data_IF_387574510613
#
_entry.id   IF_387574510613
#
_cell.length_a   1.000
_cell.length_b   1.000
_cell.length_c   1.000
_cell.angle_alpha   90.00
_cell.angle_beta   90.00
_cell.angle_gamma   90.00
#
_symmetry.space_group_name_H-M   'P 1'
#
loop_
_entity.id
_entity.type
_entity.pdbx_description
1 polymer ?
#
# COMPACT_ATOMS: atom_id res chain seq x y z
N UNK A 1 -21.11 -14.09 -24.92
CA UNK A 1 -20.71 -14.47 -23.32
C UNK A 1 -20.12 -13.30 -22.84
N UNK A 2 -19.91 -12.24 -21.55
CA UNK A 2 -19.48 -11.29 -21.18
C UNK A 2 -18.36 -11.79 -20.63
N UNK A 3 -17.69 -11.05 -21.10
CA UNK A 3 -15.85 -11.24 -21.33
C UNK A 3 -15.03 -10.44 -20.12
N UNK A 4 -15.41 -9.52 -19.20
CA UNK A 4 -15.19 -9.16 -18.24
C UNK A 4 -15.06 -10.36 -16.83
N UNK A 5 -16.19 -11.22 -17.03
CA UNK A 5 -16.04 -12.07 -16.02
C UNK A 5 -14.63 -13.04 -16.32
N UNK A 6 -13.95 -13.46 -16.83
CA UNK A 6 -12.30 -13.30 -16.97
C UNK A 6 -11.30 -12.29 -16.62
N UNK A 7 -11.75 -11.07 -16.79
CA UNK A 7 -10.76 -10.41 -16.65
C UNK A 7 -9.84 -10.35 -15.35
N UNK A 8 -8.40 -10.59 -15.40
CA UNK A 8 -7.62 -10.74 -14.31
C UNK A 8 -7.44 -9.64 -13.26
N UNK A 9 -6.52 -9.34 -12.92
CA UNK A 9 -6.13 -7.93 -11.69
C UNK A 9 -5.18 -6.96 -12.98
N UNK A 10 -4.41 -7.68 -13.65
CA UNK A 10 -4.15 -6.27 -14.93
C UNK A 10 -4.90 -5.45 -15.63
N UNK A 11 -5.82 -7.08 -16.18
CA UNK A 11 -7.05 -6.75 -17.48
C UNK A 11 -7.55 -5.35 -16.43
N UNK A 12 -7.72 -5.36 -15.64
CA UNK A 12 -8.74 -4.29 -14.36
C UNK A 12 -8.00 -3.46 -14.08
N UNK A 13 -6.80 -3.46 -13.97
CA UNK A 13 -5.57 -2.11 -13.99
C UNK A 13 -5.75 -1.01 -14.75
N UNK A 14 -5.80 -1.67 -16.42
CA UNK A 14 -5.53 -1.63 -17.30
C UNK A 14 -6.94 -0.40 -18.01
N UNK A 15 -7.64 -0.97 -17.84
CA UNK A 15 -9.30 -0.24 -17.90
C UNK A 15 -9.13 0.77 -16.75
N UNK A 16 -8.49 0.48 -15.40
CA UNK A 16 -9.01 1.65 -14.87
C UNK A 16 -8.01 2.66 -15.01
N UNK A 17 -7.04 2.63 -15.25
CA UNK A 17 -5.93 3.16 -15.42
C UNK A 17 -6.06 4.20 -16.81
N UNK A 18 -6.90 3.55 -17.81
CA UNK A 18 -7.39 4.72 -19.13
C UNK A 18 -8.57 5.42 -18.72
N UNK A 19 -9.56 4.90 -18.11
CA UNK A 19 -10.36 5.86 -17.47
C UNK A 19 -10.00 6.88 -16.68
N UNK A 20 -8.77 6.89 -15.57
CA UNK A 20 -7.74 7.84 -14.63
C UNK A 20 -7.26 8.56 -15.60
N UNK A 21 -6.84 8.55 -16.83
CA UNK A 21 -5.39 8.80 -17.26
C UNK A 21 -4.15 8.35 -16.33
N UNK A 22 -4.19 7.29 -16.06
CA UNK A 22 -2.96 6.73 -14.89
C UNK A 22 -1.76 6.11 -15.78
N UNK A 23 -0.71 7.22 -16.38
CA UNK A 23 0.29 6.10 -17.80
C UNK A 23 0.81 4.96 -17.10
N UNK A 24 0.75 4.22 -15.75
CA UNK A 24 1.25 3.19 -15.03
C UNK A 24 0.45 2.10 -14.82
N UNK A 25 -0.57 1.55 -14.77
CA UNK A 25 -1.41 0.82 -14.37
C UNK A 25 -0.86 -0.31 -13.16
N UNK A 26 0.30 -0.14 -12.98
CA UNK A 26 0.66 -1.19 -11.78
C UNK A 26 0.69 0.01 -10.60
N UNK A 27 0.94 0.86 -10.51
CA UNK A 27 0.49 1.90 -9.36
C UNK A 27 -1.11 1.70 -8.97
N UNK A 28 -2.47 1.22 -9.42
CA UNK A 28 -3.51 1.02 -9.45
C UNK A 28 -3.50 -0.10 -8.27
N UNK A 29 -3.72 0.14 -6.97
CA UNK A 29 -4.08 -0.69 -5.67
C UNK A 29 -5.69 -0.92 -5.74
N UNK A 30 -6.43 -2.24 -5.70
CA UNK A 30 -7.88 -2.36 -5.22
C UNK A 30 -7.71 -2.89 -4.42
N UNK A 31 -8.68 -2.67 -3.40
CA UNK A 31 -9.50 -3.12 -2.24
C UNK A 31 -10.85 -3.27 -1.99
N UNK A 32 -11.11 -4.14 -1.81
CA UNK A 32 -12.69 -5.17 -1.89
C UNK A 32 -13.58 -4.25 -0.68
N UNK A 33 -15.15 -4.22 -1.02
CA UNK A 33 -16.03 -3.67 -0.45
C UNK A 33 -15.90 -4.51 0.59
N UNK A 34 -16.07 -4.22 2.10
CA UNK A 34 -16.79 -4.83 3.49
C UNK A 34 -17.78 -4.28 3.41
N UNK A 35 -18.90 -5.21 3.44
CA UNK A 35 -20.18 -4.95 3.39
C UNK A 35 -20.81 -5.04 4.72
N UNK A 36 -20.36 -4.88 6.01
CA UNK A 36 -20.79 -4.84 6.90
C UNK A 36 -20.58 -3.28 7.85
N UNK A 37 -18.89 -3.09 7.50
CA UNK A 37 -18.63 -1.74 7.61
C UNK A 37 -19.14 -0.58 6.88
N UNK A 38 -19.57 -1.22 5.53
CA UNK A 38 -19.57 0.12 4.59
C UNK A 38 -18.15 0.70 4.07
N UNK A 39 -16.94 0.23 3.83
CA UNK A 39 -16.02 0.64 4.02
C UNK A 39 -14.81 -0.18 3.09
N UNK A 40 -13.89 0.22 2.49
CA UNK A 40 -13.19 -0.78 2.07
C UNK A 40 -12.26 -1.84 3.47
N UNK A 41 -11.93 -2.72 2.67
CA UNK A 41 -11.61 -3.54 3.64
C UNK A 41 -9.97 -3.52 4.26
N UNK A 42 -9.48 -3.81 5.41
CA UNK A 42 -8.28 -3.45 5.47
C UNK A 42 -7.26 -3.91 4.93
N UNK A 43 -7.42 -4.78 4.78
CA UNK A 43 -6.12 -5.43 3.43
C UNK A 43 -6.64 -5.31 2.14
N UNK A 44 -5.40 -4.30 1.62
CA UNK A 44 -5.96 -4.70 -0.53
C UNK A 44 -5.85 -6.52 -1.16
N UNK A 45 -6.88 -5.94 -2.03
CA UNK A 45 -6.12 -7.14 -2.95
C UNK A 45 -4.46 -7.56 -3.53
N UNK A 46 -4.25 -8.32 -3.25
CA UNK A 46 -2.48 -8.71 -3.48
C UNK A 46 -2.90 -8.45 -5.26
N UNK A 47 -1.44 -7.86 -5.30
CA UNK A 47 -1.16 -7.57 -6.88
C UNK A 47 -1.11 -8.76 -7.43
N UNK A 48 -1.86 -9.12 -8.53
CA UNK A 48 -1.42 -10.07 -9.38
C UNK A 48 -2.35 -11.34 -8.62
N UNK A 49 -3.53 -11.24 -8.07
CA UNK A 49 -4.33 -12.36 -7.37
C UNK A 49 -4.86 -12.77 -8.15
N UNK A 50 -4.42 -14.18 -7.99
CA UNK A 50 -4.87 -15.56 -9.18
C UNK A 50 -6.47 -15.80 -8.82
N UNK A 51 -7.08 -14.74 -9.69
CA UNK A 51 -8.71 -15.04 -9.91
C UNK A 51 -9.24 -13.79 -11.09
N UNK A 52 -10.37 -13.70 -10.91
CA UNK A 52 -10.81 -13.05 -11.95
C UNK A 52 -11.98 -11.71 -11.16
N UNK A 53 -12.32 -11.04 -12.50
CA UNK A 53 -13.06 -9.43 -11.53
C UNK A 53 -14.58 -9.98 -10.85
N UNK A 54 -15.20 -11.32 -10.58
CA UNK A 54 -15.93 -11.88 -9.64
C UNK A 54 -15.31 -12.31 -8.58
N UNK A 55 -14.48 -12.61 -8.40
CA UNK A 55 -13.59 -12.73 -7.33
C UNK A 55 -12.71 -11.85 -6.64
N UNK A 56 -12.78 -10.84 -7.33
CA UNK A 56 -12.06 -9.93 -6.59
C UNK A 56 -13.21 -8.78 -6.55
N UNK A 57 -14.73 -8.66 -6.66
CA UNK A 57 -15.97 -8.09 -6.01
C UNK A 57 -16.23 -8.94 -4.87
N UNK A 58 -15.86 -9.99 -4.82
CA UNK A 58 -16.44 -10.69 -3.96
C UNK A 58 -16.12 -10.34 -2.69
N UNK A 59 -17.16 -10.59 -1.60
CA UNK A 59 -17.20 -10.58 -0.05
C UNK A 59 -17.73 -12.01 0.48
N UNK A 60 -16.71 -12.69 0.62
CA UNK A 60 -17.40 -13.96 1.21
C UNK A 60 -18.63 -14.75 -0.16
N UNK A 61 -19.48 -14.34 0.05
CA UNK A 61 -20.47 -15.37 -0.81
C UNK A 61 -21.38 -14.23 -1.58
N UNK A 62 -21.05 -13.10 -1.39
CA UNK A 62 -22.09 -12.49 -1.73
C UNK A 62 -21.18 -11.13 -2.89
N UNK A 63 -21.63 -11.12 -4.08
CA UNK A 63 -20.95 -9.87 -5.03
C UNK A 63 -21.99 -8.80 -4.97
N UNK A 64 -21.11 -8.03 -4.24
CA UNK A 64 -21.73 -6.23 -4.23
C UNK A 64 -21.47 -5.87 -5.01
N UNK A 65 -20.87 -6.02 -6.39
CA UNK A 65 -19.94 -5.27 -7.65
C UNK A 65 -19.67 -3.32 -6.97
N UNK A 66 -18.69 -3.56 -5.88
CA UNK A 66 -18.12 -2.40 -5.71
C UNK A 66 -16.93 -3.06 -5.19
N UNK A 67 -15.81 -2.23 -5.41
CA UNK A 67 -14.60 -2.13 -5.67
C UNK A 67 -13.83 -1.06 -5.25
N UNK A 68 -13.25 -0.57 -4.56
CA UNK A 68 -12.09 0.75 -4.35
C UNK A 68 -10.37 0.61 -5.03
N UNK A 69 -10.49 1.98 -5.29
CA UNK A 69 -9.21 1.97 -5.94
C UNK A 69 -8.55 3.16 -5.11
N UNK A 70 -6.87 3.00 -5.30
CA UNK A 70 -5.80 3.88 -5.29
C UNK A 70 -4.84 4.10 -5.98
N UNK A 71 -4.48 5.54 -6.00
CA UNK A 71 -3.40 5.60 -7.55
C UNK A 71 -2.45 5.75 -6.31
N UNK A 72 -1.29 4.79 -6.18
CA UNK A 72 0.15 4.64 -5.38
C UNK A 72 1.06 5.53 -6.22
N UNK A 73 2.11 6.27 -5.33
CA UNK A 73 3.54 6.59 -5.81
C UNK A 73 4.12 5.82 -6.43
N UNK A 74 4.50 4.67 -5.84
CA UNK A 74 5.27 3.82 -6.62
C UNK A 74 4.84 2.51 -7.12
N UNK A 75 4.94 1.65 -7.93
CA UNK A 75 4.01 0.52 -8.64
C UNK A 75 3.91 -0.33 -7.26
N UNK A 76 3.10 -1.21 -7.63
CA UNK A 76 2.93 -2.31 -6.71
C UNK A 76 3.91 -3.67 -6.65
N UNK A 77 4.79 -3.94 -7.99
CA UNK A 77 5.83 -4.83 -8.05
C UNK A 77 6.53 -4.33 -6.99
N UNK A 78 7.35 -2.80 -7.00
CA UNK A 78 7.89 -2.73 -5.97
C UNK A 78 8.02 -2.83 -4.45
N UNK A 79 6.68 -2.63 -4.43
CA UNK A 79 5.86 -2.55 -3.07
C UNK A 79 5.62 -3.51 -2.48
N UNK A 80 5.53 -4.75 -3.53
CA UNK A 80 5.81 -6.38 -2.86
C UNK A 80 7.09 -6.25 -2.20
N UNK A 81 8.14 -5.75 -2.87
CA UNK A 81 9.68 -6.21 -2.62
C UNK A 81 9.76 -5.45 -1.18
N UNK A 82 9.08 -4.71 -0.80
CA UNK A 82 9.41 -3.23 -0.09
C UNK A 82 8.91 -3.92 1.37
N UNK A 83 9.27 -3.79 2.74
CA UNK A 83 8.61 -3.52 4.05
C UNK A 83 8.64 -2.30 4.69
N UNK A 84 7.49 -2.28 5.21
CA UNK A 84 7.49 -1.16 5.64
C UNK A 84 7.72 -1.52 7.54
N UNK A 85 8.74 -0.44 7.94
CA UNK A 85 8.86 -0.82 9.31
C UNK A 85 8.17 0.39 10.54
N UNK A 86 7.71 0.23 11.35
CA UNK A 86 6.64 1.24 12.09
C UNK A 86 7.90 1.35 13.40
N UNK A 87 8.80 2.37 13.42
CA UNK A 87 9.45 2.63 14.28
C UNK A 87 9.69 3.32 15.17
N UNK A 88 9.46 3.30 16.87
CA UNK A 88 9.59 4.46 17.81
C UNK A 88 11.13 5.04 18.14
N UNK A 89 10.71 6.22 17.69
CA UNK A 89 12.21 6.69 18.03
C UNK A 89 12.46 7.53 19.46
N UNK A 90 13.33 7.59 19.85
CA UNK A 90 13.54 7.78 21.41
C UNK A 90 14.49 8.96 21.63
N UNK A 91 14.48 10.39 21.72
CA UNK A 91 15.18 11.65 21.35
C UNK A 91 15.87 11.94 22.76
N UNK A 92 17.14 11.73 23.24
CA UNK A 92 17.54 12.17 24.52
C UNK A 92 17.28 13.41 24.59
N UNK A 93 17.20 14.29 24.07
CA UNK A 93 17.57 15.67 23.65
C UNK A 93 15.75 16.42 24.56
N UNK A 94 14.99 15.82 23.95
CA UNK A 94 13.56 15.91 24.16
C UNK A 94 13.03 15.31 25.25
N UNK A 95 12.59 15.86 26.24
CA UNK A 95 11.98 15.38 27.53
C UNK A 95 10.25 14.92 27.21
N UNK A 96 10.21 14.51 26.08
CA UNK A 96 8.45 13.82 25.78
C UNK A 96 8.57 12.35 26.01
N UNK A 97 7.94 11.88 27.47
CA UNK A 97 7.78 10.54 27.33
C UNK A 97 7.49 9.94 26.13
N UNK A 98 6.77 10.64 25.08
CA UNK A 98 6.41 10.26 24.06
C UNK A 98 7.02 9.67 23.06
N UNK A 99 7.41 8.54 22.14
CA UNK A 99 8.16 8.86 21.06
C UNK A 99 7.67 8.71 20.08
N UNK A 100 8.78 9.42 19.02
CA UNK A 100 8.39 9.58 17.95
C UNK A 100 8.48 8.62 17.09
N UNK A 101 6.67 8.64 16.24
CA UNK A 101 6.95 7.35 15.42
C UNK A 101 7.08 7.67 13.72
N UNK A 102 7.96 6.86 13.66
CA UNK A 102 8.72 6.66 12.05
C UNK A 102 8.23 5.84 11.20
N UNK A 103 7.45 5.92 10.40
CA UNK A 103 7.19 4.69 9.12
C UNK A 103 8.43 4.88 8.09
N UNK A 104 9.12 3.51 8.32
CA UNK A 104 10.18 3.45 6.96
C UNK A 104 10.15 2.53 6.41
N UNK A 105 9.93 2.81 5.06
CA UNK A 105 9.75 1.52 3.99
C UNK A 105 11.28 1.68 2.86
N UNK A 106 11.33 0.30 3.54
CA UNK A 106 12.75 -0.42 2.89
C UNK A 106 13.05 -2.12 1.69
N UNK A 107 13.32 -1.94 0.93
CA UNK A 107 13.53 -3.27 0.08
C UNK A 107 13.80 -4.80 1.55
N UNK A 108 12.89 -5.60 0.95
CA UNK A 108 12.99 -6.98 2.24
C UNK A 108 14.30 -7.25 2.25
N UNK A 109 15.20 -7.63 1.84
CA UNK A 109 16.44 -7.96 1.83
C UNK A 109 17.38 -6.83 2.63
N UNK A 110 16.79 -5.57 3.13
CA UNK A 110 17.53 -4.94 3.99
C UNK A 110 18.28 -5.04 5.59
N UNK A 111 18.89 -4.19 5.87
CA UNK A 111 19.33 -5.03 7.05
C UNK A 111 19.49 -4.15 8.08
N UNK A 112 19.61 -4.13 9.20
CA UNK A 112 19.58 -3.44 10.24
C UNK A 112 20.19 -1.94 9.82
N UNK A 113 21.56 -1.75 9.74
CA UNK A 113 21.94 -0.87 9.03
C UNK A 113 21.49 0.27 7.91
N UNK A 114 21.12 -0.76 7.10
CA UNK A 114 19.65 0.56 5.81
C UNK A 114 18.71 1.44 6.77
N UNK A 115 18.29 0.44 7.97
CA UNK A 115 17.10 1.27 8.53
C UNK A 115 17.77 2.31 9.40
N UNK A 116 18.86 2.26 9.86
CA UNK A 116 19.70 3.37 11.06
C UNK A 116 19.94 4.61 9.61
N UNK A 117 20.42 4.32 8.58
CA UNK A 117 20.86 5.23 7.87
C UNK A 117 19.41 6.12 7.38
N UNK A 118 18.00 5.18 7.15
CA UNK A 118 17.11 5.61 6.46
C UNK A 118 16.58 6.72 7.57
N UNK A 119 16.45 6.32 9.13
CA UNK A 119 15.99 6.74 9.70
C UNK A 119 16.73 8.17 10.45
N UNK A 120 17.93 8.21 10.21
CA UNK A 120 19.03 9.44 9.94
C UNK A 120 18.62 10.77 9.33
N UNK A 121 17.88 10.21 8.48
CA UNK A 121 17.85 11.22 7.06
C UNK A 121 16.33 11.42 7.18
N UNK A 122 15.85 11.47 8.02
CA UNK A 122 14.09 11.74 8.37
C UNK A 122 14.15 12.38 10.04
N UNK A 123 14.71 11.57 10.80
CA UNK A 123 15.50 12.76 12.07
C UNK A 123 16.15 14.22 11.87
N UNK A 124 15.79 15.02 11.73
CA UNK A 124 16.40 15.88 11.26
C UNK A 124 16.75 16.21 12.88
N UNK A 125 18.06 16.09 13.43
CA UNK A 125 19.02 16.27 14.73
C UNK A 125 18.92 17.76 14.28
N UNK A 126 17.88 18.57 15.12
CA UNK A 126 18.58 20.11 15.24
C UNK A 126 19.73 19.95 16.22
N UNK A 127 20.80 20.04 15.69
CA UNK A 127 22.11 20.17 16.85
C UNK A 127 22.08 21.82 16.85
N UNK A 128 21.54 22.50 18.12
CA UNK A 128 21.53 23.55 18.68
C UNK A 128 22.68 23.70 19.05
N UNK A 129 23.50 24.16 18.42
CA UNK A 129 24.72 24.73 19.29
C UNK A 129 24.72 25.70 19.99
N UNK A 130 25.13 26.08 21.50
CA UNK A 130 25.02 27.09 22.14
C UNK A 130 26.66 26.90 22.57
#
# INVERSE_FOLDING_TARGET
MNRSKLHTYDDVADRVAERLDVADPSKIRFTRHNYYLKKPESNPIQYRFEGHLPDMLRHYIQDYGIMYYEVLNTSLPELQHMKTLRVAFYDATITKEEPAIHNISLPKQSTVGDVLTEIKKTVIVTFDFD
#
